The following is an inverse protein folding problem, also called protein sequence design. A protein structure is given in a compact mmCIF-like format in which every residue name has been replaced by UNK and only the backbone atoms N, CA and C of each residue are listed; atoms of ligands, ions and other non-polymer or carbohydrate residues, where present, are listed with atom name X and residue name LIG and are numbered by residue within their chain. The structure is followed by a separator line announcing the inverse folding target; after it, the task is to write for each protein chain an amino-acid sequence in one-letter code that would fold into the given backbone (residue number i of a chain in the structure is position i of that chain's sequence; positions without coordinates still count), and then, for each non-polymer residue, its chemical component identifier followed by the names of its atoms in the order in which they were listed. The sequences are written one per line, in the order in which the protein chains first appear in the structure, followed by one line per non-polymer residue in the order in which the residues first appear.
data_IF_827057024696
#
_entry.id   IF_827057024696
#
_cell.length_a   1.000
_cell.length_b   1.000
_cell.length_c   1.000
_cell.angle_alpha   90.00
_cell.angle_beta   90.00
_cell.angle_gamma   90.00
#
_symmetry.space_group_name_H-M   'P 1'
#
loop_
_entity.id
_entity.type
_entity.pdbx_description
1 polymer ?
#
# COMPACT_ATOMS: atom_id res chain seq x y z
N UNK A 1 -10.73 2.05 -18.89
CA UNK A 1 -9.72 3.47 -18.87
C UNK A 1 -10.08 4.36 -18.37
N UNK A 2 -9.27 5.26 -17.21
CA UNK A 2 -9.72 6.46 -17.00
C UNK A 2 -9.50 7.54 -18.26
N UNK A 3 -10.54 8.50 -18.03
CA UNK A 3 -10.21 9.36 -18.82
C UNK A 3 -9.51 10.44 -18.68
N UNK A 4 -8.47 10.59 -19.65
CA UNK A 4 -7.37 11.42 -19.31
C UNK A 4 -7.94 13.06 -19.04
N UNK A 5 -8.94 13.30 -19.44
CA UNK A 5 -9.20 14.84 -18.67
C UNK A 5 -9.47 14.79 -17.02
N UNK A 6 -9.82 13.95 -16.59
CA UNK A 6 -9.45 13.41 -15.33
C UNK A 6 -8.14 13.25 -14.33
N UNK A 7 -7.13 12.91 -15.33
CA UNK A 7 -6.05 12.56 -14.98
C UNK A 7 -4.93 14.17 -14.88
N UNK A 8 -5.18 14.97 -16.15
CA UNK A 8 -4.85 16.09 -16.42
C UNK A 8 -5.43 16.98 -15.07
N UNK A 9 -7.03 16.76 -15.10
CA UNK A 9 -7.10 17.83 -13.63
C UNK A 9 -6.73 17.27 -12.44
N UNK A 10 -6.31 16.15 -12.08
CA UNK A 10 -5.54 15.40 -10.94
C UNK A 10 -4.24 16.25 -11.42
N UNK A 11 -3.43 16.19 -11.68
CA UNK A 11 -2.25 16.40 -12.12
C UNK A 11 -2.00 18.05 -11.47
N UNK A 12 -2.71 18.87 -12.22
CA UNK A 12 -2.94 20.55 -11.89
C UNK A 12 -3.02 20.39 -10.57
N UNK A 13 -4.30 19.63 -9.99
CA UNK A 13 -5.04 20.02 -8.53
C UNK A 13 -3.47 19.25 -7.64
N UNK A 14 -3.04 18.64 -8.01
CA UNK A 14 -2.10 17.86 -6.61
C UNK A 14 -0.69 18.96 -6.67
N UNK A 15 -0.30 19.36 -8.08
CA UNK A 15 0.81 20.36 -8.33
C UNK A 15 0.41 21.97 -7.59
N UNK A 16 -0.86 22.36 -7.71
CA UNK A 16 -1.37 23.71 -6.76
C UNK A 16 -1.92 23.51 -5.68
N UNK A 17 -1.46 22.17 -5.15
CA UNK A 17 -2.11 21.43 -3.43
C UNK A 17 -0.71 21.93 -3.21
N UNK A 18 0.43 21.03 -3.75
CA UNK A 18 1.62 21.15 -3.60
C UNK A 18 2.71 22.60 -2.97
N UNK A 19 2.23 23.66 -4.01
CA UNK A 19 2.84 25.11 -3.85
C UNK A 19 2.07 26.14 -2.86
N UNK A 20 0.74 25.14 -2.28
CA UNK A 20 0.12 26.19 -1.16
C UNK A 20 0.58 25.27 0.18
N UNK A 21 0.60 26.59 0.90
CA UNK A 21 0.53 25.96 2.72
C UNK A 21 -0.33 25.51 3.40
N UNK A 22 -1.60 25.92 3.11
CA UNK A 22 -2.91 26.01 3.41
C UNK A 22 -3.88 24.97 2.01
N UNK A 23 -4.65 23.75 2.21
CA UNK A 23 -5.85 24.13 1.49
C UNK A 23 -7.27 23.87 1.96
N UNK A 24 -7.52 24.37 1.19
CA UNK A 24 -9.61 24.53 1.42
C UNK A 24 -10.23 23.07 1.68
N UNK A 25 -10.75 22.57 2.73
CA UNK A 25 -11.18 21.07 2.56
C UNK A 25 -12.53 20.93 1.61
N UNK A 26 -12.88 22.05 0.93
CA UNK A 26 -13.83 21.74 -0.21
C UNK A 26 -13.16 21.16 -1.45
N UNK A 27 -11.65 21.99 -1.91
CA UNK A 27 -11.36 21.65 -3.00
C UNK A 27 -10.71 20.46 -2.67
N UNK A 28 -9.94 20.01 -1.19
CA UNK A 28 -9.65 18.63 -1.22
C UNK A 28 -10.35 17.30 -1.33
N UNK A 29 -11.27 17.57 -0.68
CA UNK A 29 -12.71 16.61 -0.96
C UNK A 29 -12.84 16.63 -2.30
N UNK A 30 -13.22 17.11 -3.05
CA UNK A 30 -13.21 17.30 -5.06
C UNK A 30 -11.72 16.70 -5.71
N UNK A 31 -10.90 16.78 -5.36
CA UNK A 31 -10.06 16.19 -5.57
C UNK A 31 -9.86 14.79 -4.64
N UNK A 32 -10.22 14.33 -3.80
CA UNK A 32 -10.55 13.08 -3.33
C UNK A 32 -11.40 12.24 -4.05
N UNK A 33 -12.13 12.74 -4.27
CA UNK A 33 -13.49 12.30 -5.12
C UNK A 33 -12.94 12.34 -6.76
N UNK A 34 -12.07 12.40 -7.34
CA UNK A 34 -11.60 12.22 -8.60
C UNK A 34 -10.50 10.82 -8.37
N UNK A 35 -10.07 10.99 -7.55
CA UNK A 35 -8.86 10.09 -6.90
C UNK A 35 -9.33 9.19 -6.36
N UNK A 36 -10.65 8.36 -6.02
CA UNK A 36 -11.55 7.29 -5.80
C UNK A 36 -11.63 6.79 -7.22
N UNK A 37 -12.71 7.75 -8.01
CA UNK A 37 -12.51 6.83 -8.98
C UNK A 37 -11.05 5.89 -10.21
N UNK A 38 -9.59 6.65 -9.94
CA UNK A 38 -8.62 6.02 -10.77
C UNK A 38 -8.19 5.23 -9.40
N UNK A 39 -8.22 5.29 -8.17
CA UNK A 39 -7.70 4.27 -6.89
C UNK A 39 -8.78 2.81 -7.52
N UNK A 40 -10.13 3.04 -7.91
CA UNK A 40 -10.95 1.96 -8.51
C UNK A 40 -10.67 0.61 -9.55
N UNK A 41 -9.49 1.76 -10.54
CA UNK A 41 -8.89 0.89 -11.34
C UNK A 41 -7.74 0.60 -11.22
N UNK A 42 -6.82 1.17 -10.01
CA UNK A 42 -5.78 1.25 -9.74
C UNK A 42 -5.53 1.14 -8.77
N UNK A 43 -5.49 -0.03 -7.84
CA UNK A 43 -5.08 -0.37 -6.40
C UNK A 43 -4.34 0.21 -5.57
N UNK A 44 -3.20 0.41 -6.02
CA UNK A 44 -1.58 1.29 -5.95
C UNK A 44 -1.94 2.32 -5.32
N UNK A 45 -2.88 3.40 -5.90
CA UNK A 45 -3.37 4.23 -5.28
C UNK A 45 -4.01 4.59 -4.04
N UNK A 46 -4.74 3.71 -3.48
CA UNK A 46 -5.85 2.74 -2.75
C UNK A 46 -5.22 3.71 -1.02
N UNK A 47 -4.00 3.41 -0.79
CA UNK A 47 -3.66 3.55 0.18
C UNK A 47 -3.24 5.13 0.96
N UNK A 48 -2.60 5.94 -0.01
CA UNK A 48 -2.30 7.43 -0.59
C UNK A 48 -4.12 8.09 -0.39
N UNK A 49 -4.91 7.19 -1.27
CA UNK A 49 -6.49 8.02 -1.31
C UNK A 49 -6.91 8.09 0.20
N UNK A 50 -6.80 7.02 0.79
CA UNK A 50 -7.48 6.72 2.46
C UNK A 50 -6.76 8.27 3.02
N UNK A 51 -5.26 8.04 3.12
CA UNK A 51 -4.30 9.10 3.78
C UNK A 51 -5.13 10.36 3.69
N UNK A 52 -5.46 10.94 2.48
CA UNK A 52 -5.92 12.08 2.12
C UNK A 52 -7.52 12.46 2.93
N UNK A 53 -7.96 10.92 2.63
CA UNK A 53 -9.50 10.98 3.59
C UNK A 53 -9.32 11.41 4.85
N UNK A 54 -8.33 11.25 5.72
CA UNK A 54 -8.23 10.86 6.86
C UNK A 54 -8.11 12.07 8.05
N UNK A 55 -7.50 13.40 7.07
CA UNK A 55 -8.14 14.56 8.00
C UNK A 55 -8.95 15.74 8.08
N UNK A 56 -9.51 15.07 6.69
CA UNK A 56 -11.11 15.35 6.34
C UNK A 56 -12.00 15.49 7.17
N UNK A 57 -11.98 14.35 7.90
CA UNK A 57 -12.93 13.93 8.41
C UNK A 57 -12.67 13.45 10.18
N UNK A 58 -11.24 13.84 10.73
CA UNK A 58 -10.83 14.24 11.30
C UNK A 58 -10.62 15.67 12.49
N UNK A 59 -11.01 15.95 12.68
CA UNK A 59 -11.08 18.04 13.40
C UNK A 59 -10.10 18.06 14.21
N UNK A 60 -9.30 17.13 14.96
CA UNK A 60 -8.09 17.42 15.92
C UNK A 60 -6.98 16.72 14.88
N UNK A 61 -6.70 15.82 14.20
CA UNK A 61 -5.92 15.82 13.28
C UNK A 61 -5.91 16.68 12.39
N UNK A 62 -6.43 17.86 12.11
CA UNK A 62 -5.85 19.12 11.65
C UNK A 62 -5.59 20.07 12.52
N UNK A 63 -5.21 19.98 13.65
CA UNK A 63 -4.39 20.76 14.47
C UNK A 63 -5.11 22.41 14.50
N UNK A 64 -4.04 23.33 14.23
CA UNK A 64 -4.43 24.79 14.56
C UNK A 64 -4.78 25.49 12.78
N UNK A 65 -5.41 24.89 11.74
CA UNK A 65 -5.68 24.91 10.47
C UNK A 65 -6.42 25.70 11.01
N UNK A 66 -6.70 26.96 9.99
CA UNK A 66 -7.81 27.84 9.40
C UNK A 66 -8.98 27.16 9.26
N UNK A 67 -10.11 28.19 9.74
CA UNK A 67 -11.36 27.24 9.92
C UNK A 67 -11.82 26.65 8.29
N UNK A 68 -11.98 25.60 8.45
CA UNK A 68 -12.35 25.06 6.85
C UNK A 68 -11.11 24.69 5.82
N UNK A 69 -9.98 24.55 6.31
CA UNK A 69 -8.72 24.33 5.85
C UNK A 69 -8.27 23.17 6.76
N UNK A 70 -7.23 23.00 6.12
CA UNK A 70 -6.12 22.23 6.11
C UNK A 70 -4.83 22.37 6.00
N UNK A 71 -3.64 21.99 6.50
CA UNK A 71 -2.23 22.37 5.85
C UNK A 71 -1.85 21.48 5.28
N UNK A 72 -0.95 21.65 4.52
CA UNK A 72 -0.41 21.11 2.72
C UNK A 72 0.45 19.77 3.67
N UNK A 73 1.09 19.75 4.74
CA UNK A 73 2.17 19.20 5.24
C UNK A 73 1.72 17.85 5.89
N UNK A 74 -0.15 17.91 6.17
CA UNK A 74 -0.55 17.06 6.26
C UNK A 74 -0.62 16.04 5.39
N UNK A 75 -1.02 16.48 4.03
CA UNK A 75 -1.32 15.31 3.35
C UNK A 75 -0.30 15.30 2.35
N UNK A 76 1.09 16.31 2.47
CA UNK A 76 2.00 15.99 1.61
C UNK A 76 2.62 14.81 1.00
N UNK A 77 2.64 13.74 1.74
CA UNK A 77 3.01 12.55 1.53
C UNK A 77 2.09 11.86 0.94
N UNK A 78 1.15 11.70 0.81
CA UNK A 78 0.54 11.10 -0.69
C UNK A 78 0.14 11.62 -1.59
N UNK A 79 0.07 13.00 -1.59
CA UNK A 79 0.15 13.84 -2.64
C UNK A 79 1.50 13.52 -3.46
N UNK A 80 3.02 13.86 -2.90
CA UNK A 80 3.94 13.56 -3.61
C UNK A 80 4.10 11.55 -4.50
N UNK A 81 3.38 11.11 -3.65
CA UNK A 81 3.62 9.88 -4.15
C UNK A 81 2.48 9.95 -5.54
N UNK A 82 1.26 9.90 -5.18
CA UNK A 82 0.39 10.43 -6.63
C UNK A 82 0.82 11.18 -7.49
N UNK A 83 1.87 12.58 -7.56
CA UNK A 83 2.65 12.82 -8.59
C UNK A 83 3.68 11.58 -9.06
N UNK A 84 4.15 11.39 -8.04
CA UNK A 84 5.11 10.19 -8.88
C UNK A 84 4.19 9.44 -9.74
N UNK A 85 3.26 8.77 -9.33
CA UNK A 85 2.33 7.73 -9.62
C UNK A 85 2.21 7.94 -11.31
N UNK A 86 1.70 9.29 -11.54
CA UNK A 86 1.36 10.22 -12.81
C UNK A 86 2.44 10.19 -13.49
N UNK A 87 3.61 10.48 -13.01
CA UNK A 87 4.74 10.24 -14.26
C UNK A 87 5.47 9.48 -14.75
N UNK A 88 4.43 8.10 -13.93
CA UNK A 88 4.65 6.70 -14.23
C UNK A 88 3.84 5.55 -15.03
N UNK A 89 4.28 5.62 -16.47
CA UNK A 89 2.95 4.63 -16.70
C UNK A 89 2.82 3.26 -16.46
N UNK A 90 3.62 2.69 -15.79
CA UNK A 90 3.25 1.13 -15.04
C UNK A 90 2.04 1.55 -13.67
N UNK A 91 2.73 2.66 -12.79
CA UNK A 91 1.62 2.79 -11.95
C UNK A 91 -0.03 3.33 -12.70
N UNK A 92 0.18 3.70 -14.14
CA UNK A 92 -1.27 4.67 -14.57
C UNK A 92 -2.09 3.21 -15.25
N UNK A 93 -1.74 2.10 -15.39
CA UNK A 93 -1.68 0.85 -15.86
C UNK A 93 -2.40 -0.25 -14.89
N UNK A 94 -2.82 -0.77 -15.40
CA UNK A 94 -3.36 -2.52 -15.02
C UNK A 94 -3.95 -3.41 -16.27
N UNK A 95 -3.40 -4.71 -16.32
CA UNK A 95 -3.14 -5.68 -17.84
C UNK A 95 -4.30 -6.53 -16.35
N UNK A 96 -4.52 -7.43 -17.16
CA UNK A 96 -5.72 -8.70 -16.54
C UNK A 96 -5.26 -9.61 -17.64
N UNK A 97 -4.43 -10.84 -17.12
CA UNK A 97 -4.75 -11.71 -18.46
C UNK A 97 -5.46 -12.49 -18.21
N UNK A 98 -6.85 -13.51 -18.66
CA UNK A 98 -7.43 -14.63 -18.47
C UNK A 98 -6.57 -15.51 -18.18
N UNK A 99 -5.53 -15.84 -18.55
CA UNK A 99 -4.80 -17.11 -18.19
C UNK A 99 -4.87 -16.77 -16.84
N UNK A 100 -4.66 -16.20 -15.80
CA UNK A 100 -4.03 -15.22 -14.71
C UNK A 100 -5.67 -16.34 -13.86
N UNK A 101 -6.65 -16.68 -14.15
CA UNK A 101 -8.16 -16.91 -14.31
C UNK A 101 -7.96 -18.60 -14.01
N UNK A 102 -7.28 -18.92 -15.03
CA UNK A 102 -7.41 -20.25 -15.72
C UNK A 102 -6.62 -21.47 -14.79
N UNK A 103 -6.36 -20.91 -13.64
CA UNK A 103 -5.28 -21.65 -12.80
C UNK A 103 -4.39 -23.01 -12.94
N UNK A 104 -3.54 -22.00 -14.45
CA UNK A 104 -2.64 -22.39 -14.96
C UNK A 104 -1.41 -22.11 -14.39
N UNK A 105 0.01 -23.07 -14.13
CA UNK A 105 1.43 -22.43 -13.49
C UNK A 105 1.44 -23.31 -12.53
N UNK A 106 2.64 -23.21 -12.32
CA UNK A 106 3.27 -23.84 -10.86
C UNK A 106 2.83 -23.31 -9.67
N UNK A 107 2.22 -24.46 -8.57
CA UNK A 107 1.94 -24.26 -7.86
C UNK A 107 2.72 -23.73 -6.32
N UNK A 108 2.76 -22.45 -6.30
CA UNK A 108 3.80 -21.72 -5.26
C UNK A 108 2.93 -21.39 -4.26
N UNK A 109 3.48 -21.44 -2.48
CA UNK A 109 2.31 -21.06 -1.76
C UNK A 109 3.96 -20.19 -0.61
N UNK A 110 3.16 -19.20 -0.43
CA UNK A 110 4.13 -18.59 1.23
C UNK A 110 3.49 -18.88 2.01
N UNK A 111 4.18 -18.93 2.82
CA UNK A 111 3.34 -19.01 4.46
C UNK A 111 4.10 -18.25 5.19
N UNK A 112 3.67 -16.91 5.75
CA UNK A 112 4.71 -15.90 6.86
C UNK A 112 3.82 -15.98 7.61
N UNK A 113 4.77 -15.53 8.98
CA UNK A 113 4.12 -15.44 10.52
C UNK A 113 5.44 -14.46 10.89
N UNK A 114 4.99 -13.35 12.22
CA UNK A 114 5.55 -12.63 13.03
C UNK A 114 5.22 -12.38 14.15
N UNK A 115 6.27 -12.36 14.98
CA UNK A 115 6.08 -12.06 16.35
C UNK A 115 6.85 -10.73 16.35
N UNK A 116 6.67 -9.89 17.67
CA UNK A 116 7.44 -8.67 17.85
C UNK A 116 8.77 -8.64 18.25
N UNK A 117 8.78 -10.40 18.35
CA UNK A 117 10.82 -9.99 18.13
C UNK A 117 11.36 -10.65 16.79
N UNK A 118 10.66 -11.26 15.97
CA UNK A 118 11.39 -12.20 15.03
C UNK A 118 10.20 -12.25 13.62
N UNK A 119 10.35 -12.33 13.05
CA UNK A 119 9.64 -12.13 10.92
C UNK A 119 10.60 -13.88 10.38
N UNK A 120 9.06 -14.50 10.42
CA UNK A 120 9.46 -15.46 9.97
C UNK A 120 8.64 -16.33 8.75
N UNK A 121 8.79 -16.56 7.49
CA UNK A 121 8.52 -17.60 6.03
C UNK A 121 9.26 -18.38 5.67
N UNK A 122 8.20 -19.13 4.59
CA UNK A 122 8.89 -20.23 3.94
C UNK A 122 8.17 -19.88 2.79
N UNK A 123 8.78 -20.58 1.51
CA UNK A 123 8.20 -20.99 0.06
C UNK A 123 7.75 -22.53 -0.10
N UNK A 124 6.78 -22.97 -0.59
CA UNK A 124 6.47 -23.86 -1.03
C UNK A 124 6.48 -23.63 -2.26
N UNK A 125 6.67 -24.70 -3.15
CA UNK A 125 6.52 -25.11 -4.32
C UNK A 125 6.13 -26.71 -4.68
N UNK A 126 5.04 -26.97 -5.62
CA UNK A 126 4.54 -28.14 -5.34
C UNK A 126 4.87 -29.48 -4.60
N UNK A 127 3.91 -28.40 -3.15
CA UNK A 127 4.37 -29.41 -2.06
C UNK A 127 5.63 -29.15 -1.01
N UNK A 128 6.47 -29.21 -1.51
CA UNK A 128 7.74 -29.07 -1.25
C UNK A 128 8.21 -27.75 -0.64
N UNK A 129 8.92 -27.69 0.79
CA UNK A 129 9.45 -26.32 1.68
C UNK A 129 10.59 -26.33 0.67
N UNK A 130 10.98 -24.91 -0.14
CA UNK A 130 12.70 -25.08 -1.37
C UNK A 130 13.15 -24.07 0.00
N UNK A 131 12.51 -22.68 0.40
CA UNK A 131 13.67 -21.93 0.92
C UNK A 131 12.19 -21.47 2.32
N UNK A 132 13.59 -20.76 3.18
CA UNK A 132 12.76 -20.08 4.15
C UNK A 132 13.91 -18.83 4.08
N UNK A 133 13.21 -17.65 5.31
CA UNK A 133 13.39 -16.70 5.59
C UNK A 133 13.13 -16.11 7.27
N UNK A 134 14.27 -15.97 7.82
CA UNK A 134 14.34 -15.73 9.84
C UNK A 134 15.13 -14.36 9.34
N UNK A 135 14.40 -13.34 10.10
CA UNK A 135 14.90 -12.39 10.90
C UNK A 135 14.69 -11.57 12.02
N UNK A 136 15.69 -11.47 13.09
CA UNK A 136 14.99 -10.58 13.84
C UNK A 136 14.95 -9.49 13.60
N UNK A 137 13.93 -8.99 14.42
CA UNK A 137 13.56 -7.02 13.82
C UNK A 137 14.42 -6.44 14.58
N UNK A 138 15.02 -6.00 14.10
CA UNK A 138 16.02 -4.49 14.58
C UNK A 138 16.08 -3.16 14.74
N UNK A 139 16.73 -2.61 15.55
CA UNK A 139 16.75 -1.21 16.06
C UNK A 139 16.47 0.06 14.60
N UNK A 140 16.79 -0.43 13.71
CA UNK A 140 16.27 -0.21 12.45
C UNK A 140 15.01 -0.07 11.98
N UNK A 141 14.45 -1.30 12.29
CA UNK A 141 12.88 -1.61 11.88
C UNK A 141 12.30 -1.05 12.73
N UNK A 142 12.58 -0.77 14.10
CA UNK A 142 11.99 0.14 15.04
C UNK A 142 11.47 1.82 14.96
N UNK A 143 13.14 2.30 14.41
CA UNK A 143 13.08 3.41 14.18
C UNK A 143 12.07 3.90 13.08
N UNK A 144 11.93 3.19 12.03
CA UNK A 144 11.32 3.24 10.80
C UNK A 144 10.26 3.29 10.86
N UNK A 145 8.85 2.30 11.16
CA UNK A 145 7.97 1.92 11.47
C UNK A 145 7.20 2.58 12.92
N UNK A 146 8.59 3.01 13.67
CA UNK A 146 7.90 3.58 15.33
C UNK A 146 7.27 2.62 16.27
N UNK A 147 7.91 1.42 16.30
CA UNK A 147 7.28 0.12 17.11
C UNK A 147 8.19 -0.40 18.07
N UNK A 148 8.46 -0.79 19.38
CA UNK A 148 8.98 -1.06 20.03
C UNK A 148 9.40 -2.34 19.89
N UNK A 149 10.71 -3.02 19.60
CA UNK A 149 10.84 -4.36 19.66
C UNK A 149 10.05 -5.26 21.19
N UNK A 150 9.31 -6.41 21.09
CA UNK A 150 8.69 -6.93 22.07
C UNK A 150 7.34 -6.32 22.55
N UNK A 151 6.76 -4.98 21.52
CA UNK A 151 5.38 -4.69 21.90
C UNK A 151 4.34 -4.74 20.96
N UNK A 152 3.45 -5.54 21.58
CA UNK A 152 2.18 -5.93 20.75
C UNK A 152 2.06 -5.09 19.57
N UNK A 153 1.65 -3.77 19.95
CA UNK A 153 0.87 -2.81 18.84
C UNK A 153 2.15 -2.98 18.05
N UNK A 154 3.14 -3.17 18.01
CA UNK A 154 3.68 -3.71 16.55
C UNK A 154 3.06 -4.51 15.59
N UNK A 155 2.93 -5.91 16.36
CA UNK A 155 2.46 -7.09 15.20
C UNK A 155 1.89 -7.14 13.85
N UNK A 156 0.63 -6.49 13.98
CA UNK A 156 0.45 -5.77 12.40
C UNK A 156 0.99 -5.36 11.64
N UNK A 157 1.72 -4.52 12.03
CA UNK A 157 3.13 -4.15 10.91
C UNK A 157 3.94 -5.23 10.82
N UNK A 158 4.30 -6.19 12.16
CA UNK A 158 5.46 -7.20 11.76
C UNK A 158 4.85 -8.45 10.47
N UNK A 159 3.89 -8.75 10.78
CA UNK A 159 2.93 -9.50 9.65
C UNK A 159 2.23 -8.94 8.51
N UNK A 160 2.49 -7.37 8.29
CA UNK A 160 2.64 -7.07 6.79
C UNK A 160 4.20 -7.01 6.25
N UNK A 161 5.12 -6.59 7.13
CA UNK A 161 5.88 -6.90 6.87
C UNK A 161 7.14 -8.14 6.13
N UNK A 162 6.71 -8.55 7.04
CA UNK A 162 6.99 -10.39 6.53
C UNK A 162 6.89 -10.65 5.59
N UNK A 163 4.94 -10.34 5.02
CA UNK A 163 4.69 -11.19 3.84
C UNK A 163 5.44 -10.03 2.79
N UNK A 164 5.54 -8.42 2.81
CA UNK A 164 6.01 -7.93 1.98
C UNK A 164 7.62 -8.15 1.37
N UNK A 165 8.18 -9.01 2.56
CA UNK A 165 10.23 -9.19 2.61
C UNK A 165 9.58 -10.25 1.77
N UNK A 166 8.70 -11.54 2.09
CA UNK A 166 8.79 -12.90 1.09
C UNK A 166 8.84 -12.60 -0.03
N UNK A 167 7.62 -11.75 -0.57
CA UNK A 167 6.95 -10.94 -2.01
C UNK A 167 8.23 -11.08 -2.52
N UNK A 168 8.96 -9.82 -2.08
CA UNK A 168 9.83 -9.16 -2.80
C UNK A 168 11.65 -10.44 -3.04
N UNK A 169 11.59 -10.98 -1.98
CA UNK A 169 12.73 -11.69 -1.89
C UNK A 169 12.83 -13.18 -2.88
N UNK A 170 11.52 -13.36 -3.59
CA UNK A 170 11.32 -14.81 -4.05
C UNK A 170 10.27 -14.31 -5.13
N UNK A 171 10.21 -13.17 -5.52
CA UNK A 171 9.77 -12.69 -6.87
C UNK A 171 10.42 -12.83 -8.29
N UNK A 172 11.99 -12.84 -8.18
CA UNK A 172 13.15 -13.34 -9.09
C UNK A 172 12.14 -14.56 -9.85
N UNK A 173 11.89 -15.36 -8.95
CA UNK A 173 11.56 -16.82 -9.12
C UNK A 173 10.33 -17.37 -9.99
N UNK A 174 9.47 -15.96 -10.16
CA UNK A 174 8.64 -16.52 -11.16
C UNK A 174 8.12 -14.90 -12.04
N UNK A 175 9.01 -14.08 -11.78
CA UNK A 175 9.12 -12.90 -12.47
C UNK A 175 8.80 -12.91 -14.22
N UNK A 176 9.07 -14.28 -14.80
CA UNK A 176 9.27 -14.75 -16.25
C UNK A 176 8.39 -16.61 -16.08
N UNK A 177 7.55 -16.49 -15.08
CA UNK A 177 6.47 -17.75 -15.19
C UNK A 177 5.41 -17.50 -15.00
N UNK A 178 4.53 -18.63 -15.12
CA UNK A 178 2.93 -18.65 -14.43
C UNK A 178 3.21 -19.43 -13.45
N UNK A 179 2.78 -18.57 -12.60
CA UNK A 179 2.65 -19.44 -10.83
C UNK A 179 1.39 -18.99 -10.61
N UNK A 180 0.75 -19.82 -10.08
CA UNK A 180 -0.58 -19.85 -9.22
C UNK A 180 0.06 -19.76 -7.35
N UNK A 181 0.39 -18.31 -7.02
CA UNK A 181 0.55 -17.79 -5.97
C UNK A 181 -0.30 -18.03 -4.88
N UNK A 182 -0.36 -18.76 -3.89
CA UNK A 182 -1.65 -18.62 -2.65
C UNK A 182 -0.01 -18.09 -1.31
N UNK A 183 -1.00 -17.44 -0.80
CA UNK A 183 -0.68 -16.51 0.62
C UNK A 183 -1.21 -17.05 1.68
N UNK A 184 -0.46 -17.18 2.66
CA UNK A 184 -0.85 -17.91 4.12
C UNK A 184 -0.42 -17.11 5.36
N UNK A 185 -1.11 -16.35 6.24
CA UNK A 185 -0.64 -15.67 7.30
C UNK A 185 -2.00 -16.26 8.46
N UNK A 186 -1.94 -15.78 9.15
CA UNK A 186 -2.87 -15.88 10.45
C UNK A 186 -3.39 -14.49 10.48
N UNK A 187 -2.99 -13.60 10.10
CA UNK A 187 -3.10 -12.16 10.15
C UNK A 187 -4.21 -12.04 9.02
N UNK A 188 -5.48 -11.53 9.18
CA UNK A 188 -6.53 -11.16 8.15
C UNK A 188 -6.21 -9.87 7.79
N UNK A 189 -5.69 -8.65 8.89
CA UNK A 189 -5.10 -7.89 8.50
C UNK A 189 -4.57 -7.11 7.83
N UNK A 190 -2.68 -8.12 7.92
CA UNK A 190 -2.14 -8.69 6.99
C UNK A 190 -2.35 -8.63 5.46
N UNK A 191 -3.12 -9.64 5.56
CA UNK A 191 -3.59 -10.52 3.84
C UNK A 191 -4.63 -9.24 3.36
N UNK A 192 -5.44 -8.63 4.06
CA UNK A 192 -6.34 -7.38 3.35
C UNK A 192 -5.29 -6.57 2.80
N UNK A 193 -4.77 -5.98 3.83
CA UNK A 193 -3.42 -4.98 3.20
C UNK A 193 -2.98 -5.11 1.86
N UNK A 194 -2.59 -6.95 1.92
CA UNK A 194 -2.44 -7.29 0.46
C UNK A 194 -2.71 -7.05 -0.48
N UNK A 195 -4.26 -8.04 -0.48
CA UNK A 195 -4.90 -8.10 -1.58
C UNK A 195 -5.94 -6.58 -1.95
N UNK A 196 -6.23 -5.80 -0.52
CA UNK A 196 -6.99 -4.96 -1.21
C UNK A 196 -6.04 -3.75 -1.32
N UNK A 197 -5.23 -3.24 -0.77
CA UNK A 197 -4.07 -2.19 -0.93
C UNK A 197 -5.21 -1.46 0.67
N UNK A 198 -5.53 -1.77 1.61
CA UNK A 198 -6.06 -1.20 2.55
C UNK A 198 -6.23 -1.66 3.68
N UNK A 199 -5.30 -0.68 4.61
CA UNK A 199 -5.61 -0.81 6.03
C UNK A 199 -6.90 -0.92 6.70
N UNK A 200 -7.09 -2.27 7.41
CA UNK A 200 -8.55 -2.41 8.19
C UNK A 200 -8.18 -2.34 9.42
N UNK A 201 -7.95 -1.35 9.87
CA UNK A 201 -7.70 -0.87 11.37
C UNK A 201 -9.18 -0.93 12.23
#
# INVERSE_FOLDING_TARGET
MVKQAIVDDVAEDITAFLGENVIPIKRMRTLCGRLVCIASLLYIWRPFVDMLWAPLYDEEARGDAPPGCLWTSQVKVPLVWMKAFLAKDAAMKREFYVADYMGEGKKVRITADASPWCLGAYLEEDGCITEYIISAISQEDTARFNHMIGDAAGQQTWEALILLVALRAWSPKWQNRRVQLAVRSDSISALTALLKFKNVG
#
